data_IF_975728778867
#
_entry.id   IF_975728778867
#
_cell.length_a   1.000
_cell.length_b   1.000
_cell.length_c   1.000
_cell.angle_alpha   90.00
_cell.angle_beta   90.00
_cell.angle_gamma   90.00
#
_symmetry.space_group_name_H-M   'P 1'
#
loop_
_entity.id
_entity.type
_entity.pdbx_description
1 polymer ?
#
# COMPACT_ATOMS: atom_id res chain seq x y z
N UNK A 1 20.45 13.85 16.47
CA UNK A 1 20.28 13.09 17.36
C UNK A 1 18.86 13.03 17.78
N UNK A 2 17.87 11.79 17.63
CA UNK A 2 16.59 11.55 17.70
C UNK A 2 16.03 12.50 19.15
N UNK A 3 15.03 13.33 19.25
CA UNK A 3 14.57 14.14 19.72
C UNK A 3 13.22 12.87 20.18
N UNK A 4 12.62 13.31 21.94
CA UNK A 4 12.10 12.31 22.35
C UNK A 4 10.44 12.33 21.62
N UNK A 5 9.94 13.22 20.97
CA UNK A 5 8.71 13.47 20.14
C UNK A 5 8.82 12.06 19.12
N UNK A 6 10.21 12.30 18.36
CA UNK A 6 10.63 11.32 17.40
C UNK A 6 10.38 9.67 17.50
N UNK A 7 11.13 9.64 18.71
CA UNK A 7 10.56 8.08 19.11
C UNK A 7 9.16 7.78 19.67
N UNK A 8 8.67 8.77 19.91
CA UNK A 8 7.10 8.40 20.27
C UNK A 8 6.26 8.06 18.26
N UNK A 9 6.48 8.79 17.52
CA UNK A 9 6.59 8.75 16.41
C UNK A 9 6.73 7.12 15.96
N UNK A 10 8.39 6.62 16.10
CA UNK A 10 8.64 4.98 15.99
C UNK A 10 7.98 4.07 16.67
N UNK A 11 7.47 4.55 17.80
CA UNK A 11 6.82 3.11 18.56
C UNK A 11 5.38 3.37 18.64
N UNK A 12 4.75 4.51 17.52
CA UNK A 12 3.46 4.60 16.99
C UNK A 12 3.08 3.76 15.93
N UNK A 13 4.23 3.68 15.05
CA UNK A 13 4.30 3.21 13.49
C UNK A 13 4.61 1.59 13.62
N UNK A 14 5.50 1.22 14.82
CA UNK A 14 6.57 0.30 15.07
C UNK A 14 5.67 -1.12 16.16
N UNK A 15 5.16 -0.33 17.04
CA UNK A 15 4.72 -0.87 18.13
C UNK A 15 3.27 -1.67 17.77
N UNK A 16 3.48 -2.96 18.31
CA UNK A 16 2.46 -4.23 18.02
C UNK A 16 1.15 -3.63 19.06
N UNK A 17 1.55 -3.13 20.07
CA UNK A 17 0.41 -2.49 20.91
C UNK A 17 -0.42 -1.35 20.38
N UNK A 18 -0.26 -1.12 19.23
CA UNK A 18 -0.81 0.94 18.86
C UNK A 18 -1.16 0.26 17.43
N UNK A 19 -1.79 -0.80 17.34
CA UNK A 19 -3.10 -0.87 16.46
C UNK A 19 -3.72 -0.15 16.09
N UNK A 20 -4.63 0.33 17.31
CA UNK A 20 -6.04 1.03 16.97
C UNK A 20 -5.55 2.58 16.85
N UNK A 21 -4.20 3.13 17.23
CA UNK A 21 -3.72 4.37 17.39
C UNK A 21 -3.12 4.65 15.78
N UNK A 22 -2.72 3.33 14.95
CA UNK A 22 -2.61 3.90 13.72
C UNK A 22 -3.50 3.73 12.60
N UNK A 23 -4.73 3.12 13.01
CA UNK A 23 -6.30 3.17 12.01
C UNK A 23 -6.58 4.87 11.99
N UNK A 24 -6.71 5.66 13.30
CA UNK A 24 -6.39 7.35 13.43
C UNK A 24 -5.35 7.56 12.82
N UNK A 25 -3.96 7.31 12.41
CA UNK A 25 -3.12 7.94 11.84
C UNK A 25 -3.60 8.02 10.12
N UNK A 26 -3.92 6.70 10.11
CA UNK A 26 -4.11 6.44 8.70
C UNK A 26 -5.58 7.11 8.41
N UNK A 27 -6.49 7.23 9.18
CA UNK A 27 -7.78 8.15 9.04
C UNK A 27 -7.68 9.31 8.64
N UNK A 28 -6.75 9.99 9.10
CA UNK A 28 -5.96 11.13 9.01
C UNK A 28 -5.23 11.59 7.77
N UNK A 29 -5.19 10.64 6.97
CA UNK A 29 -3.60 10.82 5.50
C UNK A 29 -5.00 12.12 4.85
N UNK A 30 -4.01 12.71 4.04
CA UNK A 30 -4.60 13.93 3.24
C UNK A 30 -3.50 13.18 1.85
N UNK A 31 -4.76 12.64 0.98
CA UNK A 31 -4.07 12.51 -0.62
C UNK A 31 -3.32 13.87 -0.78
N UNK A 32 -2.03 13.33 -1.90
CA UNK A 32 -1.12 14.17 -2.31
C UNK A 32 -0.09 14.39 -1.43
N UNK A 33 0.13 14.18 -0.41
CA UNK A 33 1.03 13.70 0.58
C UNK A 33 2.18 13.26 -0.25
N UNK A 34 3.33 13.69 -0.27
CA UNK A 34 4.32 13.54 -0.56
C UNK A 34 5.53 13.71 -0.16
N UNK A 35 6.56 12.98 0.20
CA UNK A 35 8.05 13.36 0.57
C UNK A 35 8.74 14.44 -0.86
N UNK A 36 8.94 15.78 -0.31
CA UNK A 36 9.97 16.07 -0.88
C UNK A 36 11.40 15.90 -1.30
N UNK A 37 11.79 15.44 -2.02
CA UNK A 37 13.03 14.66 -2.56
C UNK A 37 14.33 15.66 -2.77
N UNK A 38 13.41 16.87 -3.26
CA UNK A 38 14.41 17.99 -3.52
C UNK A 38 15.37 18.88 -2.33
N UNK A 39 14.77 18.59 -1.52
CA UNK A 39 16.01 19.15 -0.27
C UNK A 39 17.18 17.70 0.28
N UNK A 40 18.10 18.51 0.55
CA UNK A 40 19.24 17.60 1.07
C UNK A 40 19.10 16.70 2.25
N UNK A 41 18.18 16.93 3.00
CA UNK A 41 17.84 16.82 4.56
C UNK A 41 16.35 16.18 4.70
N UNK A 42 16.30 15.13 4.90
CA UNK A 42 14.64 14.59 5.44
C UNK A 42 14.62 14.69 7.08
N UNK A 43 14.04 14.94 7.79
CA UNK A 43 13.53 14.47 9.23
C UNK A 43 12.61 13.34 9.49
N UNK A 44 12.98 12.82 10.65
CA UNK A 44 12.45 11.44 10.80
C UNK A 44 10.56 11.96 11.09
N UNK A 45 10.60 12.76 10.95
CA UNK A 45 8.77 13.04 11.40
C UNK A 45 8.30 13.60 9.92
N UNK A 46 9.02 13.85 9.08
CA UNK A 46 8.60 13.97 7.20
C UNK A 46 8.71 12.81 6.67
N UNK A 47 9.86 11.85 7.06
CA UNK A 47 9.95 10.11 6.89
C UNK A 47 8.58 9.76 6.97
N UNK A 48 8.45 9.51 8.29
CA UNK A 48 7.00 8.42 8.87
C UNK A 48 5.87 9.13 8.43
N UNK A 49 5.61 10.60 8.13
CA UNK A 49 4.43 11.46 8.03
C UNK A 49 4.04 11.50 6.53
N UNK A 50 5.23 11.49 5.56
CA UNK A 50 4.80 11.80 4.00
C UNK A 50 5.76 10.23 3.42
N UNK A 51 6.14 9.51 3.58
CA UNK A 51 6.83 8.16 2.72
C UNK A 51 6.40 7.11 3.87
N UNK A 52 6.58 7.07 5.04
CA UNK A 52 5.71 5.56 5.51
C UNK A 52 4.47 5.50 5.57
N UNK A 53 3.87 6.35 5.88
CA UNK A 53 2.17 6.70 5.36
C UNK A 53 1.65 5.79 4.33
N UNK A 54 2.63 6.27 3.15
CA UNK A 54 2.34 6.27 1.79
C UNK A 54 2.62 4.50 1.42
N UNK A 55 3.45 3.84 2.11
CA UNK A 55 3.38 2.39 1.98
C UNK A 55 2.49 1.71 2.84
N UNK A 56 1.96 2.18 4.48
CA UNK A 56 1.37 1.70 5.06
C UNK A 56 -0.26 1.83 4.22
N UNK A 57 -0.88 3.18 3.61
CA UNK A 57 -2.11 3.31 2.82
C UNK A 57 -2.12 2.06 1.13
N UNK A 58 -0.52 1.93 0.63
CA UNK A 58 -0.83 1.28 -0.44
C UNK A 58 -0.76 -0.61 0.17
N UNK A 59 -0.15 -0.41 1.78
CA UNK A 59 -0.57 -1.92 2.05
C UNK A 59 -2.20 -2.28 2.71
N UNK A 60 -2.45 -1.67 2.32
CA UNK A 60 -3.83 -1.71 3.11
C UNK A 60 -5.03 -2.26 1.83
N UNK A 61 -4.42 -1.05 0.93
CA UNK A 61 -5.18 -1.12 -0.32
C UNK A 61 -5.32 -1.92 -1.34
N UNK A 62 -3.45 -3.40 -0.99
CA UNK A 62 -3.15 -4.39 -1.45
C UNK A 62 -3.77 -5.89 -0.55
N UNK A 63 -4.24 -5.43 0.55
CA UNK A 63 -4.40 -6.54 1.53
C UNK A 63 -5.85 -6.41 1.79
N UNK A 64 -7.01 -5.68 1.93
CA UNK A 64 -7.91 -5.49 2.29
C UNK A 64 -8.65 -5.58 0.81
N UNK A 65 -9.49 -6.52 0.45
CA UNK A 65 -10.56 -6.40 -0.52
C UNK A 65 -11.85 -4.99 -0.68
N UNK A 66 -12.08 -4.80 -1.41
CA UNK A 66 -13.17 -3.76 -1.99
C UNK A 66 -14.35 -4.37 -1.21
N UNK A 67 -15.44 -3.51 -0.95
CA UNK A 67 -16.38 -4.01 -0.54
C UNK A 67 -17.84 -4.56 -1.56
N UNK A 68 -17.26 -4.10 -2.88
CA UNK A 68 -18.25 -4.24 -4.14
C UNK A 68 -18.35 -5.59 -4.43
N UNK A 69 -17.00 -6.07 -4.81
CA UNK A 69 -16.81 -7.31 -5.43
C UNK A 69 -15.98 -8.22 -4.54
N UNK A 70 -15.80 -7.75 -3.52
CA UNK A 70 -14.85 -8.75 -2.20
C UNK A 70 -13.39 -9.17 -2.90
N UNK A 71 -12.95 -8.04 -3.84
CA UNK A 71 -11.63 -8.68 -4.43
C UNK A 71 -10.52 -7.53 -3.75
N UNK A 72 -9.06 -8.05 -3.57
CA UNK A 72 -7.90 -7.59 -3.48
C UNK A 72 -7.59 -6.92 -4.85
N UNK A 73 -6.64 -5.91 -5.25
CA UNK A 73 -6.47 -5.21 -6.55
C UNK A 73 -5.58 -6.48 -7.19
N UNK A 74 -4.33 -7.32 -6.51
CA UNK A 74 -4.08 -8.27 -7.47
C UNK A 74 -4.81 -9.46 -7.83
N UNK A 75 -6.35 -10.03 -7.35
CA UNK A 75 -7.11 -10.52 -7.56
C UNK A 75 -8.00 -10.26 -9.06
N UNK A 76 -8.22 -8.60 -8.70
CA UNK A 76 -8.97 -7.87 -9.48
C UNK A 76 -8.29 -8.21 -10.90
N UNK A 77 -7.33 -7.78 -11.02
CA UNK A 77 -6.05 -7.97 -11.87
C UNK A 77 -6.20 -9.07 -12.88
N UNK A 78 -6.40 -10.79 -11.99
CA UNK A 78 -6.18 -11.36 -12.73
C UNK A 78 -7.65 -12.08 -13.49
N UNK A 79 -8.51 -11.16 -13.01
CA UNK A 79 -10.16 -11.73 -13.68
C UNK A 79 -10.00 -10.48 -14.78
N UNK A 80 -9.61 -9.36 -14.80
CA UNK A 80 -10.03 -8.48 -15.44
C UNK A 80 -8.87 -9.14 -17.01
N UNK A 81 -7.54 -9.74 -16.91
CA UNK A 81 -6.93 -10.51 -18.05
C UNK A 81 -7.56 -11.58 -18.11
N UNK A 82 -8.26 -12.11 -17.59
CA UNK A 82 -9.48 -13.70 -17.92
C UNK A 82 -10.37 -12.90 -18.43
N UNK A 83 -10.69 -12.08 -18.38
CA UNK A 83 -11.72 -11.20 -19.45
C UNK A 83 -11.47 -11.01 -20.38
N UNK A 84 -10.50 -9.95 -20.35
CA UNK A 84 -9.51 -9.38 -21.73
C UNK A 84 -9.11 -10.42 -22.53
N UNK A 85 -8.63 -11.83 -22.84
CA UNK A 85 -8.21 -12.60 -23.34
C UNK A 85 -9.46 -13.86 -23.88
N UNK A 86 -10.21 -13.35 -23.32
CA UNK A 86 -11.83 -14.40 -23.27
C UNK A 86 -11.27 -15.83 -22.79
N UNK A 87 -10.75 -16.27 -21.68
CA UNK A 87 -10.01 -17.43 -21.35
C UNK A 87 -11.00 -17.74 -20.70
N UNK A 88 -11.50 -19.03 -21.78
CA UNK A 88 -12.22 -19.99 -22.09
C UNK A 88 -11.80 -21.84 -22.10
N UNK A 89 -10.45 -21.84 -22.08
CA UNK A 89 -9.93 -22.68 -22.07
C UNK A 89 -8.58 -22.72 -21.16
N UNK A 90 -8.27 -24.01 -20.58
CA UNK A 90 -7.29 -23.99 -19.22
C UNK A 90 -5.73 -23.76 -19.99
N UNK A 91 -5.29 -22.71 -18.27
CA UNK A 91 -3.79 -22.53 -19.29
C UNK A 91 -2.90 -22.71 -18.25
N UNK A 92 -1.63 -22.98 -18.25
CA UNK A 92 -0.64 -22.90 -17.22
C UNK A 92 -0.60 -22.11 -16.18
N UNK A 93 -0.65 -21.77 -15.08
CA UNK A 93 -1.18 -20.62 -14.16
C UNK A 93 0.87 -19.97 -14.35
N UNK A 94 1.82 -20.01 -14.34
CA UNK A 94 3.11 -19.52 -14.85
C UNK A 94 3.07 -18.70 -16.19
N UNK A 95 2.31 -19.14 -17.16
CA UNK A 95 2.02 -18.53 -18.34
C UNK A 95 1.20 -17.26 -17.84
N UNK A 96 -0.20 -17.59 -17.29
CA UNK A 96 -1.16 -16.71 -16.91
C UNK A 96 -0.75 -15.98 -16.39
N UNK A 97 0.06 -16.06 -15.23
CA UNK A 97 1.26 -14.77 -14.35
C UNK A 97 1.69 -13.84 -15.30
N UNK A 98 1.98 -13.74 -16.12
CA UNK A 98 3.15 -13.74 -16.99
C UNK A 98 2.28 -12.61 -17.67
N UNK A 99 1.33 -13.15 -18.34
CA UNK A 99 0.13 -12.44 -19.20
C UNK A 99 -0.57 -11.62 -18.20
N UNK A 100 -1.10 -11.71 -17.55
CA UNK A 100 -1.75 -10.80 -15.88
C UNK A 100 -0.70 -9.87 -15.67
N UNK A 101 0.76 -9.72 -15.30
CA UNK A 101 1.28 -8.61 -15.10
C UNK A 101 1.88 -7.79 -16.15
N UNK A 102 2.14 -8.23 -17.35
CA UNK A 102 2.07 -7.51 -18.78
C UNK A 102 1.11 -6.78 -19.24
N UNK A 103 -0.50 -7.04 -18.07
CA UNK A 103 -1.58 -6.22 -19.46
C UNK A 103 -2.19 -5.68 -18.08
N UNK A 104 -1.61 -5.49 -16.78
CA UNK A 104 -2.20 -4.92 -15.49
C UNK A 104 -1.64 -4.09 -15.37
N UNK A 105 -0.41 -3.34 -15.04
CA UNK A 105 0.38 -2.01 -14.69
C UNK A 105 -0.61 -1.68 -14.11
#
# INVERSE_FOLDING_TARGET
IMKSEEAELFDLVFSKKKADARKEWLGNFIPGTFLDHSTKEITYTDFVSKELILFSMADNLRSIPSVIDGLKPGQRKVLYACFKRNLTKDKKVVELAGYVSEHTA
#
